data_IF_181874224217
#
_entry.id   IF_181874224217
#
_cell.length_a   1.000
_cell.length_b   1.000
_cell.length_c   1.000
_cell.angle_alpha   90.00
_cell.angle_beta   90.00
_cell.angle_gamma   90.00
#
_symmetry.space_group_name_H-M   'P 1'
#
loop_
_entity.id
_entity.type
_entity.pdbx_description
1 polymer ?
#
# COMPACT_ATOMS: atom_id res chain seq x y z
N UNK A 1 9.85 -27.93 5.25
CA UNK A 1 9.94 -26.65 4.74
C UNK A 1 11.29 -25.96 5.02
N UNK A 2 11.91 -26.03 6.19
CA UNK A 2 13.03 -25.20 6.39
C UNK A 2 14.48 -25.91 6.29
N UNK A 3 14.56 -26.84 5.03
CA UNK A 3 15.49 -27.56 4.34
C UNK A 3 15.96 -27.07 3.35
N UNK A 4 14.61 -25.92 2.64
CA UNK A 4 15.46 -25.12 1.13
C UNK A 4 16.17 -23.83 1.67
N UNK A 5 17.34 -23.96 0.81
CA UNK A 5 18.20 -22.30 0.67
C UNK A 5 17.32 -21.57 0.43
N UNK A 6 17.53 -20.75 1.47
CA UNK A 6 16.46 -19.42 1.14
C UNK A 6 16.30 -18.60 0.03
N UNK A 7 17.35 -18.99 -0.70
CA UNK A 7 17.17 -18.06 -2.32
C UNK A 7 16.54 -19.28 -3.62
N UNK A 8 16.60 -20.50 -3.10
CA UNK A 8 15.69 -21.96 -3.93
C UNK A 8 14.12 -21.47 -3.67
N UNK A 9 14.23 -21.06 -2.21
CA UNK A 9 12.56 -21.08 -1.89
C UNK A 9 12.40 -19.34 -2.46
N UNK A 10 12.82 -18.54 -2.48
CA UNK A 10 12.37 -17.17 -3.26
C UNK A 10 12.37 -17.49 -4.60
N UNK A 11 13.23 -18.36 -5.41
CA UNK A 11 13.32 -18.84 -7.24
C UNK A 11 11.81 -19.18 -7.35
N UNK A 12 11.44 -20.45 -6.53
CA UNK A 12 10.50 -21.23 -6.55
C UNK A 12 9.25 -20.38 -6.13
N UNK A 13 9.12 -19.64 -5.60
CA UNK A 13 8.21 -18.33 -4.97
C UNK A 13 7.92 -17.49 -5.97
N UNK A 14 8.97 -16.76 -6.65
CA UNK A 14 8.84 -15.83 -7.88
C UNK A 14 8.04 -16.80 -9.53
N UNK A 15 8.58 -18.09 -9.64
CA UNK A 15 8.14 -18.79 -10.50
C UNK A 15 6.71 -19.18 -10.33
N UNK A 16 6.49 -19.22 -9.00
CA UNK A 16 4.98 -19.55 -9.06
C UNK A 16 3.97 -18.71 -8.97
N UNK A 17 4.48 -17.12 -8.78
CA UNK A 17 3.73 -16.02 -8.62
C UNK A 17 3.67 -15.78 -9.91
N UNK A 18 4.20 -15.66 -10.70
CA UNK A 18 4.92 -15.33 -12.26
C UNK A 18 3.52 -15.87 -12.96
N UNK A 19 3.43 -17.76 -12.88
CA UNK A 19 2.70 -18.48 -13.04
C UNK A 19 1.27 -18.24 -12.75
N UNK A 20 0.83 -17.67 -11.39
CA UNK A 20 -0.43 -17.74 -11.30
C UNK A 20 -0.91 -16.04 -10.96
N UNK A 21 -0.40 -15.17 -11.22
CA UNK A 21 -0.68 -13.55 -11.34
C UNK A 21 0.33 -13.16 -12.41
N UNK A 22 -0.81 -12.22 -12.99
CA UNK A 22 0.08 -10.62 -13.71
C UNK A 22 0.98 -10.02 -12.30
N UNK A 23 2.02 -9.57 -12.96
CA UNK A 23 2.96 -8.80 -12.17
C UNK A 23 2.75 -7.48 -13.44
N UNK A 24 1.73 -7.14 -14.21
CA UNK A 24 2.17 -5.72 -14.90
C UNK A 24 2.16 -4.58 -14.14
N UNK A 25 1.00 -4.62 -12.78
CA UNK A 25 0.74 -4.08 -11.85
C UNK A 25 1.95 -3.02 -10.95
N UNK A 26 3.51 -3.73 -11.05
CA UNK A 26 4.51 -3.26 -10.28
C UNK A 26 5.68 -3.36 -11.71
N UNK A 27 5.85 -4.04 -12.70
CA UNK A 27 6.53 -3.99 -13.57
C UNK A 27 7.01 -2.91 -14.19
N UNK A 28 7.94 -2.53 -13.99
CA UNK A 28 8.06 -1.40 -14.59
C UNK A 28 8.14 -1.32 -16.28
N UNK A 29 8.73 -2.19 -16.88
CA UNK A 29 8.54 -1.97 -18.41
C UNK A 29 6.94 -1.82 -18.13
N UNK A 30 5.93 -2.53 -18.09
CA UNK A 30 4.61 -2.45 -18.54
C UNK A 30 3.80 -1.09 -18.01
N UNK A 31 3.95 -0.53 -16.70
CA UNK A 31 3.82 0.79 -16.38
C UNK A 31 4.33 1.79 -17.27
N UNK A 32 5.21 1.39 -18.30
CA UNK A 32 5.54 2.40 -19.42
C UNK A 32 4.21 2.60 -20.41
N UNK A 33 3.84 1.72 -20.29
CA UNK A 33 2.96 2.18 -21.84
C UNK A 33 1.57 2.78 -21.09
N UNK A 34 1.36 3.99 -21.65
CA UNK A 34 0.35 4.88 -22.20
C UNK A 34 -0.82 5.13 -22.41
N UNK A 35 -0.72 3.77 -23.41
CA UNK A 35 -2.46 2.94 -24.26
C UNK A 35 -3.44 2.78 -22.53
N UNK A 36 -4.69 3.82 -22.79
CA UNK A 36 -6.02 3.97 -22.12
C UNK A 36 -6.80 2.65 -21.70
N UNK A 37 -6.29 2.14 -20.91
CA UNK A 37 -7.05 0.76 -20.74
C UNK A 37 -7.89 1.04 -19.31
N UNK A 38 -9.68 1.42 -19.45
CA UNK A 38 -10.27 1.86 -18.30
C UNK A 38 -10.61 0.54 -17.15
N UNK A 39 -9.81 -0.49 -17.41
CA UNK A 39 -10.39 -1.24 -16.91
C UNK A 39 -8.69 -1.60 -15.38
N UNK A 40 -8.12 -0.32 -16.16
CA UNK A 40 -6.53 -0.75 -15.44
C UNK A 40 -6.33 0.72 -14.79
N UNK A 41 -5.84 0.69 -13.24
CA UNK A 41 -5.64 1.78 -12.64
C UNK A 41 -4.16 1.73 -12.28
N UNK A 42 -3.11 0.54 -12.52
CA UNK A 42 -2.05 0.66 -11.80
C UNK A 42 -0.98 1.38 -12.13
N UNK A 43 -1.29 2.24 -13.91
CA UNK A 43 -0.28 3.54 -13.93
C UNK A 43 -0.31 4.73 -12.86
N UNK A 44 -1.53 5.02 -13.40
CA UNK A 44 -2.38 5.72 -12.35
C UNK A 44 -1.69 6.20 -11.01
N UNK A 45 -2.42 5.12 -10.29
CA UNK A 45 -1.79 5.05 -9.00
C UNK A 45 -0.33 5.03 -8.49
N UNK A 46 0.23 4.56 -10.02
CA UNK A 46 1.82 4.64 -9.62
C UNK A 46 2.44 6.00 -9.90
N UNK A 47 1.55 6.61 -10.39
CA UNK A 47 1.90 7.98 -10.78
C UNK A 47 1.92 8.62 -9.59
N UNK A 48 0.44 8.56 -8.72
CA UNK A 48 0.42 9.38 -7.65
C UNK A 48 1.34 9.28 -6.03
N UNK A 49 1.34 8.07 -6.46
CA UNK A 49 2.73 8.16 -5.37
C UNK A 49 3.94 8.34 -5.10
N UNK A 50 4.18 8.13 -7.28
CA UNK A 50 5.82 8.85 -7.44
C UNK A 50 5.62 10.34 -7.72
N UNK A 51 4.47 10.98 -7.25
CA UNK A 51 4.38 12.41 -7.40
C UNK A 51 4.10 13.34 -6.27
N UNK A 52 3.12 12.81 -5.51
CA UNK A 52 2.33 13.09 -4.11
C UNK A 52 2.92 12.30 -3.55
N UNK A 53 2.01 11.05 -3.10
CA UNK A 53 2.21 10.38 -2.06
C UNK A 53 2.78 9.82 -1.11
N UNK A 54 4.03 9.46 -2.11
CA UNK A 54 5.43 8.62 -1.49
C UNK A 54 5.22 8.00 -0.79
N UNK A 55 4.11 7.25 -1.12
CA UNK A 55 3.79 5.86 -0.26
C UNK A 55 4.66 5.06 -1.02
N UNK A 56 5.70 4.63 -0.41
CA UNK A 56 6.75 3.08 -1.00
C UNK A 56 7.02 2.24 0.24
N UNK A 57 6.77 1.01 -0.08
CA UNK A 57 6.59 -0.46 0.44
C UNK A 57 8.23 -1.07 0.85
N UNK A 58 8.89 0.08 1.63
CA UNK A 58 9.79 -0.50 2.34
C UNK A 58 9.87 -1.03 3.09
N UNK A 59 11.08 -2.11 3.19
CA UNK A 59 11.14 -2.66 4.64
C UNK A 59 11.12 -1.99 5.91
N UNK A 60 10.52 -2.86 6.90
CA UNK A 60 10.88 -2.87 8.22
C UNK A 60 12.45 -3.49 8.88
N UNK A 61 12.56 -2.59 10.03
CA UNK A 61 13.75 -2.32 10.34
C UNK A 61 14.84 -3.65 10.45
N UNK A 62 13.70 -4.79 11.29
CA UNK A 62 14.15 -6.13 11.61
C UNK A 62 12.79 -6.79 11.27
N UNK A 63 13.52 -8.57 10.81
CA UNK A 63 12.50 -9.19 10.33
C UNK A 63 11.34 -8.82 8.90
N UNK A 64 12.03 -8.49 8.13
CA UNK A 64 11.18 -8.08 7.13
C UNK A 64 10.96 -9.13 6.55
N UNK A 65 9.42 -9.28 5.65
CA UNK A 65 9.25 -10.16 4.76
C UNK A 65 9.32 -9.68 3.21
N UNK A 66 9.81 -8.22 3.26
CA UNK A 66 10.41 -7.74 1.66
C UNK A 66 11.80 -7.80 2.04
N UNK A 67 12.18 -7.94 0.49
CA UNK A 67 14.14 -7.58 0.41
C UNK A 67 14.06 -6.18 1.16
N UNK A 68 15.24 -5.97 1.80
CA UNK A 68 16.06 -5.32 2.26
C UNK A 68 16.87 -4.20 1.45
N UNK A 69 17.01 -4.49 -0.16
CA UNK A 69 17.00 -3.50 -1.23
C UNK A 69 15.78 -2.89 -1.33
N UNK A 70 14.45 -3.05 -1.11
CA UNK A 70 13.71 -1.97 -1.20
C UNK A 70 13.77 -0.82 -0.58
N UNK A 71 14.46 -0.10 -0.96
CA UNK A 71 15.08 1.07 0.07
C UNK A 71 13.93 2.26 -0.76
N UNK A 72 14.38 3.63 0.06
CA UNK A 72 13.81 4.74 -1.01
C UNK A 72 14.20 5.03 -1.94
N UNK A 73 15.67 5.18 -2.31
CA UNK A 73 16.47 5.11 -3.48
C UNK A 73 15.72 4.05 -4.66
N UNK A 74 15.63 3.30 -4.31
CA UNK A 74 14.78 2.00 -5.01
C UNK A 74 13.49 2.38 -5.70
N UNK A 75 12.52 3.07 -5.00
CA UNK A 75 11.39 3.55 -5.66
C UNK A 75 11.78 4.69 -6.13
N UNK A 76 12.78 6.05 -5.70
CA UNK A 76 13.16 6.58 -6.64
C UNK A 76 13.25 6.51 -8.09
N UNK A 77 14.32 5.38 -7.91
CA UNK A 77 14.88 4.90 -9.03
C UNK A 77 13.60 4.01 -10.66
N UNK A 78 12.74 3.62 -9.51
CA UNK A 78 10.99 2.98 -9.99
C UNK A 78 10.32 3.97 -10.68
N UNK A 79 10.43 4.73 -10.03
CA UNK A 79 9.44 5.94 -10.45
C UNK A 79 10.38 6.62 -11.75
N UNK A 80 11.43 7.00 -11.59
CA UNK A 80 12.42 7.39 -12.61
C UNK A 80 12.48 7.09 -14.36
N UNK A 81 12.16 5.45 -13.93
CA UNK A 81 11.79 4.34 -14.94
C UNK A 81 11.38 4.24 -15.74
N UNK A 82 9.76 4.70 -14.76
CA UNK A 82 8.66 4.57 -15.07
C UNK A 82 8.14 5.81 -16.29
N UNK A 83 8.44 6.86 -14.98
CA UNK A 83 8.03 8.60 -16.07
C UNK A 83 9.00 9.08 -16.31
N UNK A 84 10.24 9.26 -16.31
CA UNK A 84 11.03 9.91 -16.98
C UNK A 84 12.11 10.70 -15.50
N UNK A 85 13.23 10.79 -15.80
CA UNK A 85 14.28 11.74 -14.78
C UNK A 85 13.46 13.20 -13.80
N UNK A 86 12.58 13.30 -14.66
CA UNK A 86 12.18 15.24 -14.10
C UNK A 86 10.89 14.40 -13.09
N UNK A 87 10.31 13.56 -12.77
CA UNK A 87 9.89 13.43 -11.81
C UNK A 87 10.50 13.41 -10.35
N UNK A 88 9.57 13.93 -9.58
CA UNK A 88 10.02 14.47 -8.08
C UNK A 88 8.91 14.27 -7.21
N UNK A 89 8.90 13.09 -6.05
CA UNK A 89 8.07 13.00 -5.21
C UNK A 89 8.07 14.17 -4.07
N UNK A 90 6.71 14.51 -3.57
CA UNK A 90 6.29 16.07 -3.25
C UNK A 90 5.44 15.08 -2.09
N UNK A 91 6.32 13.97 -1.47
CA UNK A 91 5.47 13.79 -0.11
C UNK A 91 5.19 14.72 0.99
N UNK A 92 6.25 15.54 1.39
CA UNK A 92 6.29 16.40 2.04
C UNK A 92 5.11 17.65 2.04
N UNK A 93 5.28 18.18 0.29
CA UNK A 93 4.17 19.08 0.31
C UNK A 93 3.06 18.61 0.70
N UNK A 94 2.75 17.09 -0.09
CA UNK A 94 1.67 16.96 0.00
C UNK A 94 0.90 16.47 2.21
N UNK A 95 1.70 16.58 2.50
CA UNK A 95 1.44 15.97 4.14
C UNK A 95 1.22 17.52 4.50
N UNK A 96 2.36 18.55 4.34
CA UNK A 96 1.67 19.66 4.32
C UNK A 96 0.29 20.23 4.46
N UNK A 97 -0.09 19.99 3.04
CA UNK A 97 -1.34 20.43 2.65
C UNK A 97 -2.92 19.67 3.09
N UNK A 98 -2.59 18.35 3.51
CA UNK A 98 -4.09 17.60 4.05
C UNK A 98 -3.23 17.74 5.81
N UNK A 99 -2.51 18.25 6.35
CA UNK A 99 -2.56 17.96 7.65
C UNK A 99 -1.44 17.08 8.23
N UNK A 100 -1.48 15.79 7.31
CA UNK A 100 -0.75 14.72 7.67
C UNK A 100 -1.24 14.05 9.21
N UNK A 101 -0.20 14.09 10.40
CA UNK A 101 -1.03 13.52 11.48
C UNK A 101 -1.93 14.57 12.71
N UNK A 102 -1.53 15.59 12.24
CA UNK A 102 -2.21 16.50 12.51
C UNK A 102 -3.62 16.95 12.01
N UNK A 103 -4.27 16.42 11.76
CA UNK A 103 -5.49 16.27 10.69
C UNK A 103 -6.41 17.17 11.08
N UNK A 104 -6.73 18.34 10.51
CA UNK A 104 -7.94 19.09 11.21
C UNK A 104 -9.35 19.41 10.45
N UNK A 105 -9.70 18.31 11.02
CA UNK A 105 -11.26 17.83 10.27
C UNK A 105 -12.32 17.81 11.39
N UNK A 106 -13.93 17.86 10.92
CA UNK A 106 -15.02 17.89 11.45
C UNK A 106 -15.63 16.88 11.23
N UNK A 107 -16.84 16.31 11.91
CA UNK A 107 -17.57 15.30 11.47
C UNK A 107 -17.36 13.82 10.78
N UNK A 108 -15.43 13.59 11.01
CA UNK A 108 -15.29 12.18 10.19
C UNK A 108 -15.14 11.20 11.14
N UNK A 109 -15.55 9.94 10.72
CA UNK A 109 -15.66 9.18 10.94
C UNK A 109 -14.56 7.48 10.87
N UNK A 110 -13.42 7.51 11.09
CA UNK A 110 -12.16 6.96 10.92
C UNK A 110 -12.05 5.52 11.53
N UNK A 111 -12.61 4.44 10.45
CA UNK A 111 -12.65 2.89 10.86
C UNK A 111 -11.17 2.29 10.14
N UNK A 112 -10.98 1.95 10.99
CA UNK A 112 -9.32 0.20 10.55
C UNK A 112 -10.12 -0.79 10.85
N UNK A 113 -9.72 -1.75 10.13
CA UNK A 113 -9.51 -3.36 10.56
C UNK A 113 -8.17 -3.53 11.17
N UNK A 114 -8.67 -4.64 12.45
CA UNK A 114 -7.02 -5.17 13.37
C UNK A 114 -6.30 -5.74 12.39
N UNK A 115 -6.67 -6.62 11.41
CA UNK A 115 -5.62 -7.33 10.33
C UNK A 115 -5.24 -6.46 9.16
N UNK A 116 -5.48 -5.47 9.44
CA UNK A 116 -5.68 -4.41 7.98
C UNK A 116 -4.37 -3.77 7.87
N UNK A 117 -3.21 -3.94 7.03
CA UNK A 117 -1.89 -3.88 7.30
C UNK A 117 -1.85 -1.96 7.08
N UNK A 118 -3.00 -1.92 6.70
CA UNK A 118 -3.34 -0.43 6.46
C UNK A 118 -3.37 0.64 7.66
N UNK A 119 -3.83 -0.41 8.71
CA UNK A 119 -4.22 0.61 9.28
C UNK A 119 -3.37 1.85 10.40
N UNK A 120 -1.94 1.10 10.01
CA UNK A 120 -1.01 2.05 10.28
C UNK A 120 -0.74 3.42 9.64
N UNK A 121 -1.42 3.69 8.55
CA UNK A 121 -0.90 4.96 7.86
C UNK A 121 -2.59 5.78 7.56
N UNK A 122 -3.18 5.10 8.98
CA UNK A 122 -4.58 5.66 9.13
C UNK A 122 -4.91 6.41 10.55
N UNK A 123 -5.69 7.55 10.69
CA UNK A 123 -6.35 7.75 12.23
C UNK A 123 -6.58 6.58 12.90
N UNK A 124 -5.53 6.87 13.94
CA UNK A 124 -6.26 5.19 15.34
C UNK A 124 -6.55 6.36 16.87
N UNK A 125 -6.86 7.51 16.91
CA UNK A 125 -7.47 7.93 17.83
C UNK A 125 -8.54 9.13 17.47
N UNK A 126 -9.32 8.77 18.68
CA UNK A 126 -10.29 9.99 18.63
C UNK A 126 -9.93 11.25 19.28
N UNK A 127 -10.72 12.69 18.13
CA UNK A 127 -10.35 13.25 18.59
C UNK A 127 -11.37 14.54 19.11
N UNK A 128 -11.41 15.12 19.82
CA UNK A 128 -12.69 16.18 19.76
C UNK A 128 -14.09 16.00 18.68
N UNK A 129 -13.15 16.22 17.56
CA UNK A 129 -13.93 16.64 16.98
C UNK A 129 -14.31 15.31 15.83
N UNK A 130 -13.67 14.43 15.81
CA UNK A 130 -13.51 13.22 15.04
C UNK A 130 -13.08 11.88 15.66
N UNK A 131 -14.12 11.07 15.17
CA UNK A 131 -14.13 9.45 15.65
C UNK A 131 -13.37 8.63 15.24
N UNK A 132 -12.22 7.93 15.82
CA UNK A 132 -12.02 6.69 15.50
C UNK A 132 -11.94 5.23 15.75
N UNK A 133 -12.02 4.06 15.11
CA UNK A 133 -12.80 2.93 15.64
C UNK A 133 -11.73 1.87 14.83
N UNK A 134 -11.20 0.84 15.63
CA UNK A 134 -10.56 -0.13 15.34
C UNK A 134 -11.52 -1.58 15.58
N UNK A 135 -11.87 -2.07 14.63
CA UNK A 135 -12.97 -3.30 14.09
C UNK A 135 -11.52 -4.34 14.86
N UNK A 136 -11.81 -5.04 15.67
CA UNK A 136 -11.16 -6.24 16.67
C UNK A 136 -11.95 -7.18 16.29
N UNK A 137 -11.67 -8.11 15.16
CA UNK A 137 -12.73 -9.25 14.98
C UNK A 137 -11.97 -10.17 14.21
N UNK A 138 -12.69 -11.85 14.25
CA UNK A 138 -11.63 -12.45 13.10
C UNK A 138 -11.78 -11.90 11.37
N UNK A 139 -10.55 -12.40 10.61
CA UNK A 139 -10.92 -12.30 9.27
C UNK A 139 -10.94 -10.39 9.13
N UNK A 140 -11.10 -9.28 9.94
CA UNK A 140 -11.53 -8.11 9.97
C UNK A 140 -10.19 -7.14 8.78
N UNK A 141 -9.86 -7.22 7.97
CA UNK A 141 -9.03 -7.03 6.81
C UNK A 141 -9.18 -5.36 6.35
N UNK A 142 -9.02 -5.43 5.40
CA UNK A 142 -9.06 -3.85 4.69
C UNK A 142 -10.62 -3.82 4.00
N UNK A 143 -11.59 -2.24 4.63
CA UNK A 143 -12.43 -2.30 4.66
C UNK A 143 -13.84 -2.55 4.38
N UNK A 144 -13.45 -4.34 5.83
CA UNK A 144 -14.65 -5.13 5.59
C UNK A 144 -15.75 -4.56 6.39
N UNK A 145 -15.87 -3.09 7.09
CA UNK A 145 -17.71 -2.30 7.26
C UNK A 145 -17.63 -2.31 5.52
N UNK A 146 -17.19 -1.78 4.78
CA UNK A 146 -17.69 -0.95 3.63
C UNK A 146 -18.72 -2.52 2.76
N UNK A 147 -18.23 -3.62 2.99
CA UNK A 147 -18.83 -4.75 2.26
C UNK A 147 -20.38 -5.13 2.66
N UNK A 148 -20.80 -5.80 1.94
CA UNK A 148 -22.57 -5.74 1.71
C UNK A 148 -22.73 -7.03 3.16
N UNK A 149 -23.27 -6.68 4.20
CA UNK A 149 -23.37 -7.96 5.82
C UNK A 149 -23.97 -9.08 5.69
N UNK A 150 -22.85 -9.57 6.12
CA UNK A 150 -23.81 -11.49 5.68
C UNK A 150 -23.49 -12.03 7.17
N UNK A 151 -24.73 -12.97 7.05
CA UNK A 151 -24.89 -13.81 8.37
C UNK A 151 -23.68 -14.32 8.87
N UNK A 152 -22.05 -14.41 8.71
CA UNK A 152 -21.50 -14.91 8.95
C UNK A 152 -20.27 -13.71 9.28
N UNK A 153 -20.28 -12.36 9.44
CA UNK A 153 -19.40 -11.22 10.02
C UNK A 153 -19.72 -11.72 11.12
N UNK A 154 -18.19 -11.00 11.75
CA UNK A 154 -18.30 -11.09 13.12
C UNK A 154 -18.88 -10.19 13.72
N UNK A 155 -19.50 -10.77 15.07
CA UNK A 155 -20.08 -9.83 16.12
C UNK A 155 -18.97 -8.88 16.96
N UNK A 156 -19.16 -8.22 17.25
CA UNK A 156 -18.10 -6.88 17.53
C UNK A 156 -17.79 -7.45 19.55
#
# INVERSE_FOLDING_TARGET
LADVAPMDRYKKLAEFTKGSHSLDSYDRQALKNETIVVAKSSRQWTYQYCTEFGYFQTPYRSLHMRSSLLKYDFWIDYCKAIFGSQIVTRAKETNQEYGSVNLVTTNTFFVNGGEDPWQWAGVSQTSLNNISRLLQCENCAHCVDLYTAKPSDSEL
#
